data_IF_825323208896
#
_entry.id   IF_825323208896
#
_cell.length_a   1.000
_cell.length_b   1.000
_cell.length_c   1.000
_cell.angle_alpha   90.00
_cell.angle_beta   90.00
_cell.angle_gamma   90.00
#
_symmetry.space_group_name_H-M   'P 1'
#
loop_
_entity.id
_entity.type
_entity.pdbx_description
1 polymer ?
#
# COMPACT_ATOMS: atom_id res chain seq x y z
N UNK A 1 8.45 16.60 -21.11
CA UNK A 1 7.91 15.79 -21.15
C UNK A 1 8.56 14.97 -22.92
N UNK A 2 8.97 13.61 -22.34
CA UNK A 2 10.21 13.11 -23.38
C UNK A 2 9.77 12.34 -24.58
N UNK A 3 10.11 12.19 -25.72
CA UNK A 3 9.84 11.09 -26.93
C UNK A 3 9.70 9.69 -26.62
N UNK A 4 9.03 9.30 -25.39
CA UNK A 4 9.74 8.20 -25.46
C UNK A 4 8.46 7.13 -25.46
N UNK A 5 7.38 7.14 -25.61
CA UNK A 5 5.83 6.90 -25.84
C UNK A 5 5.85 5.55 -26.39
N UNK A 6 6.14 6.16 -27.76
CA UNK A 6 6.22 5.38 -28.99
C UNK A 6 7.01 3.47 -28.28
N UNK A 7 8.07 3.83 -27.74
CA UNK A 7 9.07 3.03 -27.78
C UNK A 7 8.61 1.91 -26.26
N UNK A 8 7.70 2.69 -25.65
CA UNK A 8 7.78 2.01 -24.47
C UNK A 8 6.27 1.81 -25.06
N UNK A 9 5.59 2.17 -25.73
CA UNK A 9 4.23 1.02 -26.33
C UNK A 9 4.94 -0.19 -26.85
N UNK A 10 5.45 -0.27 -27.81
CA UNK A 10 5.98 -1.25 -28.40
C UNK A 10 6.94 -2.03 -27.49
N UNK A 11 7.28 -1.77 -27.08
CA UNK A 11 8.20 -2.65 -25.80
C UNK A 11 7.24 -3.05 -25.15
N UNK A 12 6.22 -2.42 -24.82
CA UNK A 12 5.13 -3.27 -23.65
C UNK A 12 4.53 -4.27 -23.99
N UNK A 13 4.63 -4.27 -25.74
CA UNK A 13 3.89 -5.82 -26.25
C UNK A 13 4.30 -6.74 -25.58
N UNK A 14 5.87 -6.85 -25.67
CA UNK A 14 6.97 -7.88 -25.12
C UNK A 14 6.47 -7.86 -23.68
N UNK A 15 5.90 -6.92 -22.94
CA UNK A 15 6.12 -7.41 -21.31
C UNK A 15 4.81 -7.88 -20.80
N UNK A 16 4.53 -8.35 -19.18
CA UNK A 16 3.95 -8.93 -18.56
C UNK A 16 2.15 -7.60 -18.83
N UNK A 17 2.67 -6.86 -19.80
CA UNK A 17 1.47 -5.82 -20.32
C UNK A 17 0.71 -6.32 -21.90
N UNK A 18 1.42 -6.91 -22.10
CA UNK A 18 1.08 -7.60 -23.63
C UNK A 18 0.69 -8.92 -23.58
N UNK A 19 -0.15 -9.60 -22.42
CA UNK A 19 -0.84 -10.44 -22.57
C UNK A 19 -0.40 -12.09 -22.06
N UNK A 20 -0.51 -13.30 -21.53
CA UNK A 20 -0.07 -14.30 -21.28
C UNK A 20 0.38 -15.06 -23.11
N UNK A 21 1.59 -15.56 -22.83
CA UNK A 21 2.60 -16.49 -23.93
C UNK A 21 2.39 -17.85 -23.84
N UNK A 22 2.82 -18.24 -22.18
CA UNK A 22 2.18 -19.45 -21.46
C UNK A 22 1.47 -19.36 -20.57
N UNK A 23 0.47 -20.25 -20.57
CA UNK A 23 -0.29 -20.25 -19.16
C UNK A 23 -0.23 -21.53 -18.56
N UNK A 24 -0.58 -22.04 -17.58
CA UNK A 24 -0.82 -23.35 -16.93
C UNK A 24 -1.40 -24.60 -17.60
N UNK A 25 -2.80 -24.16 -18.41
CA UNK A 25 -2.97 -25.12 -19.33
C UNK A 25 -2.68 -25.55 -20.61
N UNK A 26 -1.35 -24.78 -21.15
CA UNK A 26 -0.61 -25.24 -22.07
C UNK A 26 0.72 -26.05 -21.46
N UNK A 27 1.07 -25.76 -20.45
CA UNK A 27 2.28 -26.24 -19.46
C UNK A 27 1.55 -27.86 -19.15
N UNK A 28 0.64 -28.08 -18.11
CA UNK A 28 -0.22 -29.30 -17.74
C UNK A 28 -1.57 -29.48 -18.78
N UNK A 29 -1.36 -29.91 -19.55
CA UNK A 29 -2.76 -30.62 -20.26
C UNK A 29 -3.68 -30.70 -19.68
N UNK A 30 -2.97 -32.12 -18.65
CA UNK A 30 -4.05 -33.08 -18.30
C UNK A 30 -4.21 -32.68 -16.59
N UNK A 31 -3.89 -31.82 -16.56
CA UNK A 31 -4.42 -31.29 -15.01
C UNK A 31 -5.06 -29.89 -15.52
N UNK A 32 -5.36 -29.58 -16.56
CA UNK A 32 -6.08 -28.69 -16.89
C UNK A 32 -7.48 -29.30 -18.12
N UNK A 33 -7.35 -30.33 -17.96
CA UNK A 33 -8.43 -31.64 -18.37
C UNK A 33 -9.62 -31.67 -16.91
N UNK A 34 -8.97 -31.72 -16.02
CA UNK A 34 -9.26 -32.31 -14.23
C UNK A 34 -9.84 -31.08 -14.13
N UNK A 35 -9.82 -29.52 -14.48
CA UNK A 35 -10.24 -28.26 -13.75
C UNK A 35 -10.11 -27.37 -15.01
N UNK A 36 -11.41 -27.39 -15.73
CA UNK A 36 -11.44 -26.51 -17.11
C UNK A 36 -11.42 -25.32 -16.52
N UNK A 37 -10.71 -24.35 -16.16
CA UNK A 37 -10.51 -22.97 -15.70
C UNK A 37 -10.40 -22.41 -17.20
N UNK A 38 -11.83 -21.63 -17.78
CA UNK A 38 -11.50 -21.11 -19.29
C UNK A 38 -10.29 -20.47 -19.02
N UNK A 39 -9.25 -20.55 -19.78
CA UNK A 39 -7.96 -19.85 -20.43
C UNK A 39 -8.09 -18.96 -21.27
N UNK A 40 -9.29 -18.01 -20.77
CA UNK A 40 -8.75 -16.60 -21.69
C UNK A 40 -7.33 -16.04 -21.74
N UNK A 41 -7.12 -16.00 -22.54
CA UNK A 41 -6.09 -15.22 -23.39
C UNK A 41 -5.89 -13.78 -22.63
N UNK A 42 -5.85 -13.80 -21.57
CA UNK A 42 -6.03 -11.95 -21.02
C UNK A 42 -5.14 -11.42 -21.80
N UNK A 43 -5.60 -9.98 -22.28
CA UNK A 43 -4.65 -9.08 -22.57
C UNK A 43 -4.74 -7.90 -21.93
N UNK A 44 -3.47 -7.47 -21.74
CA UNK A 44 -3.01 -6.71 -20.36
C UNK A 44 -2.16 -7.16 -19.41
N UNK A 45 -2.41 -7.34 -18.17
CA UNK A 45 -1.50 -7.67 -17.08
C UNK A 45 -2.36 -8.61 -16.38
N UNK A 46 -3.55 -8.80 -16.75
CA UNK A 46 -4.16 -9.94 -16.32
C UNK A 46 -5.37 -9.60 -14.98
N UNK A 47 -6.36 -9.99 -14.89
CA UNK A 47 -7.44 -9.14 -14.01
C UNK A 47 -7.30 -8.84 -12.18
N UNK A 48 -7.16 -10.04 -12.06
CA UNK A 48 -6.33 -10.56 -10.60
C UNK A 48 -5.49 -9.48 -10.46
N UNK A 49 -4.06 -9.49 -11.14
CA UNK A 49 -2.89 -8.69 -10.80
C UNK A 49 -3.37 -7.37 -10.97
N UNK A 50 -3.99 -7.00 -12.06
CA UNK A 50 -4.53 -5.22 -12.19
C UNK A 50 -5.19 -5.08 -11.22
N UNK A 51 -6.66 -5.69 -10.41
CA UNK A 51 -7.06 -5.28 -9.44
C UNK A 51 -6.21 -5.44 -7.88
N UNK A 52 -5.37 -6.10 -7.85
CA UNK A 52 -4.31 -6.18 -6.90
C UNK A 52 -4.75 -5.41 -5.50
N UNK A 53 -4.53 -3.92 -5.65
CA UNK A 53 -4.39 -2.76 -4.99
C UNK A 53 -5.72 -2.75 -5.19
N UNK A 54 -7.02 -2.85 -4.49
CA UNK A 54 -8.38 -2.57 -4.99
C UNK A 54 -8.63 -1.41 -3.27
N UNK A 55 -9.09 -0.94 -3.39
CA UNK A 55 -9.79 -0.09 -2.11
C UNK A 55 -11.08 -0.45 -1.67
N UNK A 56 -10.60 -0.97 -0.31
CA UNK A 56 -11.98 -1.45 -0.04
C UNK A 56 -13.38 -0.56 0.85
N UNK A 57 -13.97 -1.08 1.06
CA UNK A 57 -15.15 0.07 1.46
C UNK A 57 -15.06 0.44 2.60
N UNK A 58 -14.38 -0.43 3.59
CA UNK A 58 -14.02 0.16 5.21
C UNK A 58 -12.92 1.06 4.88
N UNK A 59 -12.10 0.82 4.16
CA UNK A 59 -11.02 1.95 3.64
C UNK A 59 -11.40 3.73 3.37
N UNK A 60 -12.58 4.05 3.05
CA UNK A 60 -13.30 4.93 3.04
C UNK A 60 -13.16 5.82 4.00
N UNK A 61 -13.31 4.71 5.37
CA UNK A 61 -12.76 5.69 6.74
C UNK A 61 -11.28 6.46 6.97
N UNK A 62 -10.56 6.09 6.18
CA UNK A 62 -9.00 6.09 6.46
C UNK A 62 -8.90 7.31 5.81
N UNK A 63 -9.54 7.72 5.32
CA UNK A 63 -9.27 9.06 4.07
C UNK A 63 -9.62 10.45 5.35
N UNK A 64 -10.74 10.46 6.43
CA UNK A 64 -10.95 11.16 7.44
C UNK A 64 -9.94 10.89 8.43
N UNK A 65 -9.89 9.62 8.76
CA UNK A 65 -9.07 9.25 10.02
C UNK A 65 -8.23 8.84 9.50
N UNK A 66 -6.57 8.77 9.82
CA UNK A 66 -5.37 7.95 9.63
C UNK A 66 -5.72 6.17 9.97
N UNK A 67 -5.59 5.94 11.24
CA UNK A 67 -5.88 4.69 11.48
C UNK A 67 -6.73 4.47 11.54
N UNK A 68 -8.00 4.36 10.73
CA UNK A 68 -9.29 3.97 10.97
C UNK A 68 -9.38 2.41 10.15
N UNK A 69 -8.16 1.95 9.36
CA UNK A 69 -8.51 0.87 9.13
C UNK A 69 -6.69 0.41 9.25
N UNK A 70 -6.24 0.71 10.33
CA UNK A 70 -5.03 0.67 11.29
C UNK A 70 -3.81 1.27 11.11
N UNK A 71 -3.53 1.67 9.89
CA UNK A 71 -2.28 2.19 9.44
C UNK A 71 -1.13 1.49 8.74
N UNK A 72 -0.15 0.97 8.47
CA UNK A 72 0.54 0.36 7.74
C UNK A 72 0.39 -1.49 8.43
N UNK A 73 0.60 -1.75 6.95
CA UNK A 73 0.64 -3.57 7.72
C UNK A 73 1.92 -3.74 8.32
N UNK A 74 2.80 -2.97 8.77
CA UNK A 74 3.69 -3.11 9.76
C UNK A 74 3.74 -2.39 10.54
N UNK A 75 2.51 -2.04 11.62
CA UNK A 75 2.59 -0.93 12.40
C UNK A 75 3.15 -0.95 13.59
N UNK A 76 4.01 0.28 14.32
CA UNK A 76 4.56 0.19 15.29
C UNK A 76 3.84 0.99 16.09
N UNK A 77 3.59 -0.43 17.66
CA UNK A 77 2.81 0.30 18.89
C UNK A 77 3.62 1.06 19.61
N UNK A 78 3.36 1.56 20.77
CA UNK A 78 3.78 2.26 21.86
C UNK A 78 4.59 1.35 23.25
N UNK A 79 4.61 1.27 23.87
CA UNK A 79 4.96 0.96 25.34
C UNK A 79 3.67 0.22 26.17
N UNK A 80 3.15 1.63 26.23
CA UNK A 80 1.42 1.53 26.57
C UNK A 80 0.68 1.00 25.94
N UNK A 81 0.63 0.22 24.62
CA UNK A 81 -0.57 -0.37 24.06
C UNK A 81 -0.95 -1.30 24.91
N UNK A 82 -2.02 -2.31 24.76
CA UNK A 82 -3.01 -3.21 24.91
C UNK A 82 -1.75 -4.43 24.72
N UNK A 83 -1.45 -4.54 23.23
CA UNK A 83 -0.37 -5.83 23.12
C UNK A 83 0.53 -5.89 24.11
N UNK A 84 1.65 -4.44 24.10
CA UNK A 84 2.93 -4.38 24.65
C UNK A 84 2.51 -5.13 26.33
N UNK A 85 1.39 -4.52 26.84
CA UNK A 85 1.39 -4.94 28.06
C UNK A 85 0.79 -6.68 28.33
N UNK A 86 0.02 -6.92 27.48
CA UNK A 86 -0.27 -8.57 27.30
C UNK A 86 1.22 -9.35 27.09
N UNK A 87 1.69 -8.98 26.48
CA UNK A 87 3.25 -9.47 26.65
C UNK A 87 3.85 -9.91 27.88
N UNK A 88 3.87 -8.50 28.22
CA UNK A 88 4.82 -8.31 29.75
C UNK A 88 3.94 -8.81 30.56
N UNK A 89 2.41 -8.76 31.02
CA UNK A 89 2.07 -9.52 31.84
C UNK A 89 1.91 -10.82 31.81
N UNK A 90 2.46 -11.47 30.66
CA UNK A 90 2.41 -12.89 30.77
C UNK A 90 3.88 -13.71 31.06
N UNK A 91 4.77 -12.17 31.34
CA UNK A 91 6.61 -12.49 31.49
C UNK A 91 7.35 -12.76 30.50
N UNK A 92 6.30 -11.58 28.87
CA UNK A 92 7.76 -11.41 27.73
C UNK A 92 8.52 -10.56 28.48
N UNK A 93 10.16 -11.14 28.69
CA UNK A 93 10.43 -9.72 29.02
C UNK A 93 11.01 -8.23 28.14
N UNK A 94 10.83 -7.37 28.45
CA UNK A 94 10.84 -5.60 27.80
C UNK A 94 11.86 -5.99 26.40
N UNK A 95 12.76 -6.68 26.60
CA UNK A 95 13.71 -6.77 25.85
C UNK A 95 13.40 -7.42 24.08
N UNK A 96 12.14 -8.66 24.36
CA UNK A 96 11.73 -9.37 23.65
C UNK A 96 10.23 -8.52 22.97
N UNK A 97 9.58 -7.88 23.61
CA UNK A 97 8.47 -7.39 23.78
C UNK A 97 8.83 -5.89 22.82
N UNK A 98 9.64 -5.40 23.05
CA UNK A 98 9.49 -3.93 22.31
C UNK A 98 9.81 -3.99 20.93
N UNK A 99 10.86 -5.05 20.63
CA UNK A 99 11.07 -5.64 18.96
C UNK A 99 9.69 -5.89 18.52
N UNK A 100 8.93 -6.58 18.74
CA UNK A 100 7.91 -7.27 18.44
C UNK A 100 6.70 -6.73 18.48
N UNK A 101 6.21 -5.60 19.22
CA UNK A 101 5.36 -4.40 19.03
C UNK A 101 5.78 -3.42 18.08
N UNK A 102 6.45 -3.48 17.14
CA UNK A 102 7.45 -2.35 16.10
C UNK A 102 6.65 -3.10 14.74
N UNK A 103 6.34 -4.22 14.57
CA UNK A 103 5.71 -4.80 13.28
C UNK A 103 4.63 -6.02 13.25
N UNK A 104 3.62 -5.14 14.40
CA UNK A 104 2.26 -5.40 14.24
C UNK A 104 1.32 -5.66 13.33
N UNK A 105 0.77 -6.35 12.99
CA UNK A 105 -0.03 -6.21 11.72
C UNK A 105 -1.06 -5.63 11.84
N UNK A 106 -1.20 -3.71 12.11
CA UNK A 106 -2.14 -3.12 12.72
C UNK A 106 -3.50 -3.05 11.48
N UNK A 107 -3.11 -3.11 10.09
CA UNK A 107 -3.75 -2.96 8.41
C UNK A 107 -4.97 -3.88 9.31
N UNK A 108 -5.89 -3.94 8.18
CA UNK A 108 -7.28 -4.46 8.62
C UNK A 108 -8.09 -4.31 7.13
N UNK A 109 -7.97 -3.47 6.36
CA UNK A 109 -8.36 -3.58 5.25
C UNK A 109 -8.33 -4.69 4.44
N UNK A 110 -8.98 -4.34 2.92
CA UNK A 110 -8.43 -5.59 1.73
C UNK A 110 -7.32 -5.71 0.97
N UNK A 111 -6.93 -4.55 0.93
CA UNK A 111 -5.25 -4.56 0.33
C UNK A 111 -4.11 -5.34 0.71
N UNK A 112 -3.72 -6.39 -0.27
CA UNK A 112 -2.58 -7.08 0.22
C UNK A 112 -1.57 -6.63 1.42
N UNK A 113 -0.92 -5.74 1.12
CA UNK A 113 -0.07 -5.03 2.44
C UNK A 113 -0.34 -3.28 2.24
N UNK A 114 -0.20 -2.39 2.66
CA UNK A 114 0.08 -0.86 3.00
C UNK A 114 1.24 -0.53 3.64
N UNK A 115 2.14 0.54 3.22
CA UNK A 115 2.89 1.02 4.14
C UNK A 115 2.64 1.74 5.09
N UNK A 116 1.18 2.59 4.45
CA UNK A 116 0.05 3.59 5.27
C UNK A 116 -0.74 3.65 4.33
N UNK A 117 -1.75 4.37 5.58
CA UNK A 117 -3.21 4.41 5.21
C UNK A 117 -3.09 5.66 3.95
N UNK A 118 -4.60 5.90 2.92
CA UNK A 118 -4.77 6.69 2.43
C UNK A 118 -5.22 7.76 2.79
N UNK A 119 -4.66 8.92 3.52
CA UNK A 119 -5.24 9.85 4.23
C UNK A 119 -5.47 11.18 3.64
N UNK A 120 -6.25 11.42 3.29
CA UNK A 120 -7.05 12.70 2.72
C UNK A 120 -6.22 14.55 3.13
N UNK A 121 -6.13 13.96 4.58
CA UNK A 121 -5.97 15.32 5.36
C UNK A 121 -7.68 16.05 5.89
N UNK A 122 -8.10 15.72 7.30
CA UNK A 122 -9.20 15.94 7.86
C UNK A 122 -10.07 17.18 7.40
N UNK A 123 -8.66 18.50 7.15
CA UNK A 123 -9.17 19.54 6.77
C UNK A 123 -9.17 19.78 5.18
N UNK A 124 -8.83 19.00 4.55
CA UNK A 124 -9.27 18.94 2.99
C UNK A 124 -10.38 18.05 3.19
N UNK A 125 -10.30 17.48 3.71
CA UNK A 125 -12.12 16.97 3.37
C UNK A 125 -13.23 17.67 3.99
N UNK A 126 -12.96 18.41 4.92
CA UNK A 126 -13.97 19.32 5.28
C UNK A 126 -13.50 20.56 4.47
N UNK A 127 -12.89 21.05 3.60
CA UNK A 127 -12.88 22.36 3.06
C UNK A 127 -13.24 21.71 1.52
N UNK A 128 -13.46 20.55 1.18
CA UNK A 128 -14.29 20.19 0.11
C UNK A 128 -15.82 19.96 0.33
N UNK A 129 -16.11 19.66 1.65
CA UNK A 129 -17.74 19.41 1.77
C UNK A 129 -17.97 20.80 2.39
N UNK A 130 -17.55 21.92 2.92
CA UNK A 130 -17.63 23.24 2.80
C UNK A 130 -17.51 23.90 1.46
N UNK A 131 -16.99 23.87 0.38
CA UNK A 131 -17.30 23.92 -0.98
C UNK A 131 -18.26 23.18 -1.86
N UNK A 132 -18.75 22.21 -0.96
CA UNK A 132 -19.97 21.85 -1.84
C UNK A 132 -21.11 22.61 -1.18
N UNK A 133 -21.08 22.90 -0.52
CA UNK A 133 -22.50 24.23 0.24
C UNK A 133 -21.35 25.81 -0.31
N UNK A 134 -20.69 26.07 0.11
CA UNK A 134 -20.22 27.18 -0.24
C UNK A 134 -19.93 28.36 -1.82
N UNK A 135 -20.02 27.12 -2.60
CA UNK A 135 -19.80 27.02 -4.02
C UNK A 135 -20.96 26.85 -4.83
N UNK A 136 -21.83 28.30 -5.83
CA UNK A 136 -22.67 27.95 -6.38
C UNK A 136 -22.67 27.52 -7.48
N UNK A 137 -21.76 27.44 -8.39
CA UNK A 137 -21.41 27.47 -9.94
C UNK A 137 -21.76 25.72 -10.17
N UNK A 138 -22.06 25.73 -11.26
CA UNK A 138 -22.33 24.29 -11.83
C UNK A 138 -20.69 23.27 -11.81
N UNK A 139 -19.86 24.01 -11.89
CA UNK A 139 -18.59 23.65 -12.18
C UNK A 139 -18.76 22.46 -10.83
N UNK A 140 -18.98 23.02 -9.68
CA UNK A 140 -18.95 22.29 -8.39
C UNK A 140 -19.74 20.37 -8.94
N UNK A 141 -20.58 20.11 -9.75
CA UNK A 141 -20.89 19.00 -10.13
C UNK A 141 -20.19 18.04 -10.70
N UNK A 142 -19.95 18.50 -11.99
CA UNK A 142 -18.33 17.82 -12.35
C UNK A 142 -17.22 17.79 -11.73
N UNK A 143 -16.60 18.42 -10.72
CA UNK A 143 -15.91 18.19 -9.91
C UNK A 143 -15.78 17.22 -8.98
N UNK A 144 -17.16 17.05 -8.49
CA UNK A 144 -17.72 16.13 -7.56
C UNK A 144 -18.31 14.51 -7.95
N UNK A 145 -18.85 14.65 -9.46
CA UNK A 145 -18.95 13.64 -10.78
C UNK A 145 -17.66 13.07 -10.58
N UNK A 146 -16.42 13.60 -11.03
CA UNK A 146 -15.07 13.05 -11.37
C UNK A 146 -14.68 12.52 -10.11
N UNK A 147 -14.82 12.83 -9.23
CA UNK A 147 -14.27 12.34 -7.34
C UNK A 147 -14.85 10.85 -7.53
N UNK A 148 -16.26 11.10 -7.68
CA UNK A 148 -17.31 9.73 -7.51
C UNK A 148 -16.65 8.81 -8.87
N UNK A 149 -16.50 9.64 -9.59
CA UNK A 149 -15.87 8.38 -10.71
C UNK A 149 -14.44 7.78 -10.67
N UNK A 150 -13.53 8.31 -9.78
CA UNK A 150 -12.15 7.83 -9.32
C UNK A 150 -12.40 6.97 -7.77
N UNK A 151 -13.22 7.57 -7.04
CA UNK A 151 -13.51 6.37 -6.41
C UNK A 151 -14.24 4.97 -6.55
N UNK A 152 -14.84 4.98 -7.89
CA UNK A 152 -15.48 3.91 -8.65
C UNK A 152 -14.87 2.67 -8.71
N UNK A 153 -14.00 3.32 -9.95
CA UNK A 153 -12.72 3.05 -10.19
C UNK A 153 -11.84 2.17 -9.25
N UNK A 154 -11.22 3.07 -8.29
CA UNK A 154 -10.68 2.75 -7.60
C UNK A 154 -10.82 1.56 -6.34
N UNK A 155 -12.16 1.33 -6.23
CA UNK A 155 -12.99 -0.06 -5.69
C UNK A 155 -12.34 -1.77 -6.17
N UNK A 156 -11.67 -1.41 -7.47
CA UNK A 156 -11.47 -2.17 -8.49
C UNK A 156 -12.13 -3.71 -8.05
N UNK A 157 -11.70 -4.64 -7.68
CA UNK A 157 -12.09 -5.96 -7.52
C UNK A 157 -13.63 -5.88 -6.30
N UNK A 158 -13.74 -4.85 -5.29
CA UNK A 158 -14.78 -4.87 -4.58
C UNK A 158 -15.99 -3.90 -5.37
N UNK A 159 -15.97 -3.07 -6.73
CA UNK A 159 -16.58 -3.07 -7.21
C UNK A 159 -16.33 -3.97 -9.09
N UNK A 160 -16.20 -5.29 -8.94
CA UNK A 160 -15.79 -5.78 -10.50
C UNK A 160 -16.74 -5.67 -11.12
N UNK A 161 -17.77 -5.57 -11.19
CA UNK A 161 -18.77 -5.11 -12.75
C UNK A 161 -18.43 -4.01 -12.85
N UNK A 162 -18.44 -2.98 -12.13
CA UNK A 162 -18.07 -1.73 -12.58
C UNK A 162 -16.47 -1.84 -13.40
N UNK A 163 -15.69 -2.40 -13.02
CA UNK A 163 -14.17 -2.16 -12.78
C UNK A 163 -14.11 -3.15 -14.11
N UNK A 164 -14.44 -4.01 -14.44
CA UNK A 164 -14.37 -5.14 -15.47
C UNK A 164 -15.12 -4.27 -16.98
N UNK A 165 -16.17 -3.20 -17.01
CA UNK A 165 -17.09 -2.63 -17.98
C UNK A 165 -15.39 -1.94 -18.38
N UNK A 166 -14.97 -0.86 -17.44
CA UNK A 166 -13.75 -0.39 -18.07
C UNK A 166 -12.89 -1.17 -18.65
N UNK A 167 -12.42 -2.00 -17.76
CA UNK A 167 -11.23 -3.26 -18.20
C UNK A 167 -11.41 -3.90 -19.51
N UNK A 168 -12.54 -3.91 -19.92
CA UNK A 168 -12.79 -5.09 -21.60
C UNK A 168 -13.11 -3.56 -22.71
N UNK A 169 -13.78 -2.51 -22.07
CA UNK A 169 -13.88 -1.24 -23.01
C UNK A 169 -13.14 -0.42 -23.48
N UNK A 170 -12.23 0.32 -22.52
CA UNK A 170 -11.23 1.36 -22.74
C UNK A 170 -10.32 0.85 -22.71
N UNK A 171 -9.94 1.29 -24.06
CA UNK A 171 -8.09 1.13 -24.65
C UNK A 171 -7.35 1.17 -23.79
N UNK A 172 -6.40 0.82 -23.84
CA UNK A 172 -4.84 0.45 -23.08
C UNK A 172 -5.54 0.60 -21.00
N UNK A 173 -6.76 0.47 -21.00
CA UNK A 173 -7.08 0.37 -19.54
C UNK A 173 -6.70 -0.75 -18.48
N UNK A 174 -6.43 -1.68 -19.75
CA UNK A 174 -6.06 -3.66 -18.78
C UNK A 174 -5.13 -3.07 -18.65
N UNK A 175 -4.22 -2.35 -19.10
CA UNK A 175 -2.81 -1.97 -18.86
C UNK A 175 -2.13 -1.59 -17.27
N UNK A 176 -2.97 -0.88 -16.69
CA UNK A 176 -2.91 -0.48 -15.41
C UNK A 176 -2.84 -1.41 -14.23
N UNK A 177 -2.50 -1.26 -13.06
CA UNK A 177 -1.94 -1.91 -11.55
C UNK A 177 -2.68 -0.92 -10.86
N UNK A 178 -3.26 -1.70 -9.81
CA UNK A 178 -3.37 -0.75 -8.41
C UNK A 178 -4.26 -0.12 -8.54
N UNK A 179 -6.11 -0.55 -8.78
CA UNK A 179 -6.72 0.63 -8.62
C UNK A 179 -6.73 2.39 -8.27
N UNK A 180 -6.14 1.82 -6.70
CA UNK A 180 -6.34 2.82 -5.25
C UNK A 180 -5.63 3.79 -6.13
N UNK A 181 -4.36 3.83 -7.10
CA UNK A 181 -3.62 5.18 -7.40
C UNK A 181 -4.22 5.77 -8.26
N UNK A 182 -5.48 6.06 -8.84
CA UNK A 182 -6.40 6.94 -9.21
C UNK A 182 -6.95 7.81 -7.71
N UNK A 183 -7.06 7.41 -6.75
CA UNK A 183 -7.22 8.69 -5.82
C UNK A 183 -6.77 9.59 -5.68
N UNK A 184 -5.49 10.10 -6.13
CA UNK A 184 -4.64 11.59 -5.93
C UNK A 184 -5.41 12.31 -7.31
N UNK A 185 -6.13 11.78 -7.55
CA UNK A 185 -7.00 12.73 -8.77
C UNK A 185 -8.42 13.14 -7.89
N UNK A 186 -8.80 12.34 -6.82
CA UNK A 186 -9.83 12.11 -6.09
C UNK A 186 -9.38 13.87 -5.47
N UNK A 187 -8.26 13.29 -4.64
CA UNK A 187 -7.55 14.33 -3.70
C UNK A 187 -7.31 15.80 -3.97
N UNK A 188 -6.81 15.93 -5.22
CA UNK A 188 -6.29 17.31 -5.68
C UNK A 188 -7.54 18.16 -6.03
N UNK A 189 -9.29 16.81 -6.30
CA UNK A 189 -9.90 17.88 -7.33
C UNK A 189 -10.82 18.47 -5.75
N UNK A 190 -10.91 17.76 -4.49
CA UNK A 190 -11.25 17.53 -3.58
C UNK A 190 -10.71 19.05 -2.78
N UNK A 191 -9.11 18.76 -2.65
CA UNK A 191 -9.04 20.95 -2.26
C UNK A 191 -9.06 21.42 -3.19
N UNK A 192 -9.51 21.33 -4.35
CA UNK A 192 -9.73 22.27 -5.30
C UNK A 192 -10.94 23.05 -5.05
N UNK A 193 -12.05 21.82 -5.08
CA UNK A 193 -13.30 22.45 -4.99
C UNK A 193 -13.46 23.59 -3.56
N UNK A 194 -12.54 22.80 -2.28
CA UNK A 194 -12.52 23.51 -1.05
C UNK A 194 -11.82 24.98 -0.77
N UNK A 195 -10.68 25.35 -1.97
CA UNK A 195 -10.12 26.44 -2.75
C UNK A 195 -11.58 27.57 -3.07
N UNK A 196 -12.19 27.02 -4.00
CA UNK A 196 -13.76 27.59 -4.86
C UNK A 196 -14.54 27.77 -3.69
N UNK A 197 -14.38 27.22 -2.97
CA UNK A 197 -15.94 27.31 -1.80
C UNK A 197 -14.55 28.36 -0.79
N UNK A 198 -13.71 28.22 -0.32
CA UNK A 198 -13.08 29.95 0.71
C UNK A 198 -13.08 30.84 0.10
N UNK A 199 -12.65 30.82 -1.27
CA UNK A 199 -13.17 32.03 -2.47
C UNK A 199 -14.34 33.22 -2.36
N UNK A 200 -15.27 31.65 -2.61
CA UNK A 200 -16.73 32.09 -2.68
C UNK A 200 -17.41 32.96 -1.25
N UNK A 201 -16.98 32.25 0.04
CA UNK A 201 -17.09 32.03 1.09
C UNK A 201 -16.80 33.90 1.67
N UNK A 202 -15.46 34.01 1.48
CA UNK A 202 -15.11 35.32 1.58
C UNK A 202 -15.03 36.84 0.36
N UNK A 203 -15.99 36.40 -0.58
CA UNK A 203 -16.67 37.52 -1.27
C UNK A 203 -17.26 38.38 -0.90
N UNK A 204 -17.50 39.20 -0.98
CA UNK A 204 -18.56 40.23 -0.62
C UNK A 204 -20.28 39.72 -1.12
N UNK A 205 -20.29 39.18 -2.18
CA UNK A 205 -21.50 38.91 -1.96
C UNK A 205 -22.48 37.76 -0.87
N UNK A 206 -21.28 37.15 -0.60
CA UNK A 206 -21.65 36.52 0.37
C UNK A 206 -21.93 36.19 2.25
N UNK A 207 -23.42 36.93 2.55
CA UNK A 207 -24.16 37.13 3.37
C UNK A 207 -23.81 36.80 4.82
N UNK A 208 -23.93 37.39 5.78
CA UNK A 208 -23.56 36.68 7.18
C UNK A 208 -24.45 35.64 7.36
N UNK A 209 -25.84 35.79 6.93
CA UNK A 209 -26.78 34.30 7.58
C UNK A 209 -26.24 33.20 6.46
N UNK A 210 -25.90 33.49 5.13
CA UNK A 210 -25.34 32.83 4.29
C UNK A 210 -24.28 32.23 4.56
N UNK A 211 -22.98 32.77 5.17
CA UNK A 211 -22.29 31.97 6.15
C UNK A 211 -22.30 31.30 6.78
N UNK A 212 -23.37 31.42 7.66
CA UNK A 212 -23.80 30.89 8.96
C UNK A 212 -24.59 29.54 8.12
N UNK A 213 -25.10 29.41 7.36
CA UNK A 213 -25.87 28.44 6.69
C UNK A 213 -24.70 27.41 6.18
N UNK A 214 -23.91 27.81 5.62
CA UNK A 214 -23.11 26.71 5.27
C UNK A 214 -22.19 26.46 6.45
N UNK A 215 -21.79 27.04 7.38
CA UNK A 215 -20.81 26.69 8.48
C UNK A 215 -21.73 25.54 9.27
N UNK A 216 -23.49 25.33 9.22
CA UNK A 216 -24.15 24.82 10.08
C UNK A 216 -24.07 23.48 8.86
N UNK A 217 -24.12 23.89 8.02
CA UNK A 217 -24.53 22.07 6.66
C UNK A 217 -23.16 21.77 6.95
N UNK A 218 -22.04 22.23 6.86
CA UNK A 218 -20.71 21.77 6.81
C UNK A 218 -20.37 21.09 8.02
N UNK A 219 -20.85 21.73 9.48
CA UNK A 219 -20.55 21.11 10.42
C UNK A 219 -21.15 19.67 10.85
N UNK A 220 -22.85 19.80 10.31
CA UNK A 220 -23.03 18.35 10.62
C UNK A 220 -22.92 17.42 9.79
N UNK A 221 -22.66 17.89 8.31
CA UNK A 221 -22.22 16.57 7.73
C UNK A 221 -20.63 16.22 8.17
N UNK A 222 -19.69 16.62 8.27
CA UNK A 222 -18.75 16.40 8.91
C UNK A 222 -18.77 15.58 10.31
N UNK A 223 -19.16 16.42 11.24
CA UNK A 223 -18.80 15.99 12.90
C UNK A 223 -20.05 14.89 12.75
N UNK A 224 -20.86 15.00 12.32
CA UNK A 224 -22.10 13.62 12.74
C UNK A 224 -21.32 12.37 11.85
N UNK A 225 -20.75 12.29 11.11
CA UNK A 225 -19.91 10.86 10.51
C UNK A 225 -18.78 11.00 11.28
N UNK A 226 -18.11 11.77 11.95
CA UNK A 226 -17.23 11.93 12.87
C UNK A 226 -17.33 11.14 14.33
N UNK A 227 -18.64 11.54 15.12
CA UNK A 227 -19.08 11.10 16.11
C UNK A 227 -20.03 9.93 15.94
N UNK A 228 -20.09 10.02 14.61
CA UNK A 228 -21.04 8.66 14.67
C UNK A 228 -19.72 7.23 14.70
N UNK A 229 -18.61 7.28 13.98
CA UNK A 229 -17.39 6.83 14.08
C UNK A 229 -17.05 6.23 15.78
N UNK A 230 -17.05 7.63 16.33
CA UNK A 230 -16.53 7.64 17.74
C UNK A 230 -17.57 6.65 18.62
N UNK A 231 -18.44 7.03 18.56
CA UNK A 231 -19.73 6.24 19.33
C UNK A 231 -19.93 4.32 18.93
N UNK A 232 -20.15 4.57 17.65
CA UNK A 232 -20.24 3.41 17.21
C UNK A 232 -19.55 2.56 16.60
N UNK A 233 -18.41 3.23 15.85
CA UNK A 233 -17.51 2.54 15.18
C UNK A 233 -16.94 0.89 15.66
N UNK A 234 -16.41 1.38 17.15
CA UNK A 234 -15.91 0.12 17.45
C UNK A 234 -16.64 -1.28 17.78
N UNK A 235 -18.32 -1.14 17.52
CA UNK A 235 -19.12 -2.35 17.44
C UNK A 235 -20.01 -2.04 16.03
N UNK A 236 -19.33 -1.41 15.11
CA UNK A 236 -19.97 -1.74 13.47
C UNK A 236 -18.91 -2.62 12.81
N UNK A 237 -17.83 -2.01 12.99
CA UNK A 237 -16.69 -3.33 12.37
C UNK A 237 -16.02 -3.74 12.97
N UNK A 238 -15.05 -4.78 12.48
CA UNK A 238 -14.38 -5.96 12.87
C UNK A 238 -13.46 -5.96 13.27
N UNK A 239 -12.34 -5.14 12.70
CA UNK A 239 -11.16 -4.61 12.64
C UNK A 239 -10.46 -6.03 13.01
N UNK A 240 -10.40 -6.87 11.45
CA UNK A 240 -10.01 -8.27 11.41
C UNK A 240 -10.19 -8.38 9.93
N UNK A 241 -8.51 -8.18 10.13
CA UNK A 241 -7.85 -8.36 8.35
C UNK A 241 -8.29 -9.65 8.01
N UNK A 242 -8.93 -9.89 6.41
CA UNK A 242 -9.38 -10.53 5.87
C UNK A 242 -8.56 -10.14 4.46
N UNK A 243 -7.65 -9.62 4.66
CA UNK A 243 -6.56 -9.67 3.50
C UNK A 243 -5.84 -11.30 2.93
N UNK A 244 -5.71 -11.12 1.19
CA UNK A 244 -5.33 -12.67 0.88
C UNK A 244 -4.44 -12.82 1.56
N UNK A 245 -2.78 -11.83 1.73
CA UNK A 245 -1.94 -12.37 1.84
C UNK A 245 -1.53 -11.95 3.42
N UNK A 246 -2.16 -11.28 3.99
CA UNK A 246 -1.99 -10.91 5.57
C UNK A 246 -2.90 -11.04 6.26
N UNK A 247 -3.42 -11.79 6.38
CA UNK A 247 -4.95 -11.99 7.27
C UNK A 247 -4.79 -12.31 8.19
N UNK A 248 -5.65 -12.41 9.32
CA UNK A 248 -5.73 -12.48 10.88
C UNK A 248 -5.32 -14.30 11.16
N UNK A 249 -6.01 -15.23 10.41
CA UNK A 249 -6.09 -16.63 10.56
C UNK A 249 -4.21 -16.83 10.12
N UNK A 250 -3.64 -16.09 8.89
CA UNK A 250 -2.17 -16.62 9.36
C UNK A 250 -1.43 -15.57 10.67
N UNK A 251 -2.11 -14.73 10.73
CA UNK A 251 -0.72 -13.96 12.16
C UNK A 251 -1.09 -14.90 13.26
N UNK A 252 -2.52 -15.30 13.70
CA UNK A 252 -2.94 -16.30 14.67
C UNK A 252 -1.97 -17.59 14.31
N UNK A 253 -1.95 -18.19 13.42
CA UNK A 253 -0.59 -19.65 13.22
C UNK A 253 0.46 -19.39 13.47
N UNK A 254 0.75 -17.98 13.24
CA UNK A 254 2.54 -18.20 13.40
C UNK A 254 2.39 -17.35 14.64
N UNK A 255 1.40 -16.50 15.50
CA UNK A 255 1.74 -16.74 17.11
C UNK A 255 1.53 -17.34 17.63
N UNK A 256 0.86 -18.80 17.21
CA UNK A 256 0.52 -20.15 17.93
C UNK A 256 2.03 -21.00 17.93
N UNK A 257 2.59 -20.92 16.45
CA UNK A 257 3.53 -21.37 16.65
C UNK A 257 5.19 -20.66 17.26
N UNK A 258 4.97 -19.48 17.07
CA UNK A 258 6.27 -18.70 17.53
C UNK A 258 6.10 -18.92 19.43
N UNK A 259 4.93 -18.77 19.93
CA UNK A 259 4.67 -18.90 21.78
C UNK A 259 4.56 -20.67 22.11
N UNK A 260 3.97 -21.11 21.42
CA UNK A 260 3.74 -22.53 21.68
C UNK A 260 2.47 -22.90 22.59
N UNK A 261 1.81 -21.70 22.81
CA UNK A 261 0.52 -21.85 23.55
C UNK A 261 -0.90 -20.71 22.94
N UNK A 262 -1.71 -21.92 22.38
CA UNK A 262 -2.99 -21.48 22.04
C UNK A 262 -3.44 -20.49 23.17
N UNK A 263 -3.87 -20.53 24.18
CA UNK A 263 -4.56 -19.58 24.73
C UNK A 263 -3.96 -17.97 25.21
N UNK A 264 -2.47 -18.00 24.96
CA UNK A 264 -1.07 -16.96 24.73
C UNK A 264 -1.52 -16.14 23.23
N UNK A 265 -1.62 -17.08 22.83
CA UNK A 265 -1.58 -16.49 20.88
C UNK A 265 -2.77 -15.83 20.84
N UNK A 266 -4.18 -16.51 21.20
CA UNK A 266 -4.98 -15.90 21.39
C UNK A 266 -5.08 -14.35 22.32
N UNK A 267 -4.65 -14.60 23.38
CA UNK A 267 -4.55 -13.42 24.28
C UNK A 267 -3.86 -12.11 23.45
N UNK A 268 -2.88 -12.31 22.59
CA UNK A 268 -1.89 -11.17 21.94
C UNK A 268 -2.46 -10.88 21.01
N UNK A 269 -3.51 -11.53 20.13
CA UNK A 269 -4.37 -11.08 19.35
C UNK A 269 -5.58 -10.70 19.66
N UNK A 270 -6.12 -11.04 20.91
CA UNK A 270 -6.93 -10.33 21.29
C UNK A 270 -6.82 -8.61 21.00
N UNK A 271 -5.42 -8.31 21.73
CA UNK A 271 -4.66 -7.30 22.18
C UNK A 271 -4.50 -6.28 21.43
N UNK A 272 -3.93 -6.57 19.72
CA UNK A 272 -3.67 -6.64 19.00
C UNK A 272 -5.33 -5.79 18.40
N UNK A 273 -6.21 -6.53 18.67
CA UNK A 273 -7.54 -6.39 17.69
C UNK A 273 -8.27 -4.89 18.88
N UNK A 274 -8.02 -4.72 20.45
CA UNK A 274 -8.05 -3.66 21.07
C UNK A 274 -7.19 -2.51 20.84
N UNK A 275 -5.88 -2.92 20.28
CA UNK A 275 -5.00 -1.50 19.79
C UNK A 275 -5.50 -1.44 18.46
N UNK A 276 -6.09 -1.97 17.82
CA UNK A 276 -6.46 -1.03 16.40
C UNK A 276 -8.05 -0.24 16.68
N UNK A 277 -8.64 -0.70 17.38
CA UNK A 277 -10.02 0.16 18.78
C UNK A 277 -9.70 0.92 18.65
N UNK A 278 -8.09 0.99 19.46
CA UNK A 278 -8.43 2.66 20.64
C UNK A 278 -7.20 3.66 19.30
N UNK A 279 -6.25 2.99 18.21
CA UNK A 279 -6.04 4.17 16.99
C UNK A 279 -7.01 4.64 16.81
N UNK A 280 -7.56 4.29 16.14
CA UNK A 280 -8.64 4.71 15.50
C UNK A 280 -9.70 5.63 16.11
N UNK A 281 -10.17 4.80 17.58
CA UNK A 281 -11.02 6.21 18.41
C UNK A 281 -9.72 7.52 18.66
N UNK A 282 -8.35 7.22 19.03
CA UNK A 282 -7.75 8.61 19.25
C UNK A 282 -7.69 9.08 17.94
N UNK A 283 -6.99 8.79 16.63
CA UNK A 283 -7.28 9.43 15.56
C UNK A 283 -8.76 10.12 14.96
N UNK A 284 -9.61 9.48 15.44
CA UNK A 284 -11.22 9.54 15.15
C UNK A 284 -11.19 11.47 15.89
N UNK A 285 -11.03 11.53 17.39
CA UNK A 285 -10.58 12.68 18.58
C UNK A 285 -9.83 13.61 17.69
N UNK A 286 -8.51 12.93 17.29
CA UNK A 286 -7.72 14.18 16.75
C UNK A 286 -8.70 15.00 15.11
N UNK A 287 -8.86 14.28 14.53
CA UNK A 287 -9.68 14.57 13.28
C UNK A 287 -11.15 15.39 14.08
N UNK A 288 -12.13 15.00 14.82
CA UNK A 288 -12.80 16.18 15.20
C UNK A 288 -12.20 17.60 15.99
N UNK A 289 -11.08 17.82 16.88
CA UNK A 289 -10.24 19.12 16.87
C UNK A 289 -9.87 20.21 15.86
N UNK A 290 -9.14 18.78 14.73
CA UNK A 290 -9.00 19.88 14.07
C UNK A 290 -10.38 20.23 13.32
N UNK A 291 -11.52 19.78 12.90
CA UNK A 291 -12.47 20.18 11.90
C UNK A 291 -13.56 21.37 12.80
N UNK A 292 -13.12 21.11 13.89
CA UNK A 292 -13.41 22.53 15.05
C UNK A 292 -12.59 23.60 15.05
N UNK A 293 -11.25 23.59 14.89
CA UNK A 293 -10.92 24.63 14.77
C UNK A 293 -10.66 25.25 13.92
N UNK A 294 -10.45 24.70 12.48
CA UNK A 294 -11.28 25.47 11.15
C UNK A 294 -12.80 25.77 11.11
N UNK A 295 -13.59 25.10 11.65
CA UNK A 295 -14.94 25.78 11.46
C UNK A 295 -15.10 27.40 12.69
N UNK A 296 -13.80 26.95 13.70
CA UNK A 296 -13.90 28.17 14.62
C UNK A 296 -13.55 29.46 14.00
N UNK A 297 -12.52 29.09 13.18
CA UNK A 297 -11.77 30.44 12.50
C UNK A 297 -12.63 30.88 11.44
N UNK A 298 -13.17 30.08 10.66
CA UNK A 298 -14.43 30.64 9.84
C UNK A 298 -15.28 31.12 10.61
N UNK A 299 -15.93 30.30 11.54
CA UNK A 299 -16.77 31.34 12.17
C UNK A 299 -16.64 32.98 13.08
N UNK A 300 -15.53 32.88 13.33
CA UNK A 300 -14.95 34.28 14.11
C UNK A 300 -14.71 35.16 12.92
N UNK A 301 -14.71 34.81 11.40
CA UNK A 301 -14.07 35.66 10.50
C UNK A 301 -15.95 36.19 10.13
N UNK A 302 -16.93 35.29 10.18
CA UNK A 302 -18.54 35.31 9.94
C UNK A 302 -19.32 36.46 10.54
N UNK A 303 -18.78 36.56 12.02
CA UNK A 303 -19.48 37.34 13.66
C UNK A 303 -18.33 38.73 13.10
N UNK A 304 -17.06 39.09 12.28
CA UNK A 304 -16.79 40.49 12.43
C UNK A 304 -15.67 40.17 13.63
N UNK A 305 -15.50 39.12 14.49
CA UNK A 305 -14.44 39.32 15.41
C UNK A 305 -13.08 39.47 14.81
N UNK A 306 -12.68 39.09 13.58
CA UNK A 306 -11.28 38.93 13.20
C UNK A 306 -11.54 39.16 11.68
N UNK A 307 -11.27 40.58 10.52
CA UNK A 307 -11.57 40.79 9.69
C UNK A 307 -10.68 40.47 8.46
N UNK A 308 -9.76 40.07 8.95
CA UNK A 308 -8.51 40.03 7.73
C UNK A 308 -8.44 38.48 7.33
N UNK A 309 -8.74 38.60 6.45
CA UNK A 309 -8.84 36.78 5.43
C UNK A 309 -8.18 36.59 5.38
N UNK A 310 -6.86 37.10 5.40
CA UNK A 310 -5.29 36.56 4.85
C UNK A 310 -4.69 36.06 5.92
N UNK A 311 -5.31 36.25 7.56
CA UNK A 311 -5.00 35.92 8.70
C UNK A 311 -5.88 34.66 8.51
N UNK A 312 -6.72 34.68 8.07
CA UNK A 312 -7.56 33.25 8.69
C UNK A 312 -7.41 32.36 7.63
N UNK A 313 -7.12 32.61 6.01
CA UNK A 313 -6.50 31.49 5.32
C UNK A 313 -4.80 31.20 5.99
N UNK A 314 -3.95 32.06 5.86
CA UNK A 314 -2.61 31.97 6.77
C UNK A 314 -2.77 30.52 8.08
N UNK A 315 -3.99 31.14 8.94
CA UNK A 315 -4.28 29.91 9.95
C UNK A 315 -4.79 28.64 9.85
N UNK A 316 -5.61 28.60 8.06
CA UNK A 316 -6.32 27.46 8.04
C UNK A 316 -5.10 26.63 7.29
N UNK A 317 -4.25 27.43 6.63
CA UNK A 317 -3.28 26.65 5.94
C UNK A 317 -2.16 25.84 6.95
N UNK A 318 -1.79 26.92 8.07
CA UNK A 318 -0.97 26.26 9.09
C UNK A 318 -1.28 24.72 9.51
N UNK A 319 -2.73 24.45 10.04
CA UNK A 319 -3.27 23.73 10.57
C UNK A 319 -3.34 22.30 9.79
N UNK A 320 -3.62 22.79 8.38
CA UNK A 320 -3.49 21.92 7.54
C UNK A 320 -1.81 20.75 7.58
N UNK A 321 -0.99 22.07 7.62
CA UNK A 321 0.47 21.43 7.22
C UNK A 321 0.75 20.76 8.98
N UNK A 322 0.06 21.26 9.78
CA UNK A 322 0.31 20.55 11.37
C UNK A 322 -0.23 18.82 11.08
N UNK A 323 -1.51 19.27 10.75
CA UNK A 323 -2.42 17.91 10.67
C UNK A 323 -1.67 17.02 9.53
N UNK A 324 -1.17 17.16 8.08
CA UNK A 324 -0.37 16.36 7.62
C UNK A 324 1.56 15.87 7.81
N UNK A 325 2.14 17.46 8.93
CA UNK A 325 3.28 16.93 9.05
C UNK A 325 3.08 15.78 10.36
N UNK A 326 2.16 15.88 11.09
CA UNK A 326 1.97 15.04 12.24
C UNK A 326 1.85 13.97 12.07
N UNK A 327 0.95 13.62 10.68
CA UNK A 327 0.61 12.41 10.33
C UNK A 327 1.74 11.39 9.60
N UNK A 328 2.61 12.53 8.35
CA UNK A 328 3.67 12.05 7.88
C UNK A 328 4.86 11.37 8.39
N UNK A 329 4.75 12.48 9.86
CA UNK A 329 6.06 11.94 10.97
C UNK A 329 5.94 10.62 11.67
N UNK A 330 4.90 9.94 11.20
CA UNK A 330 4.59 8.55 11.75
C UNK A 330 4.73 7.48 11.15
N UNK A 331 5.37 7.74 9.97
CA UNK A 331 5.89 6.79 8.52
C UNK A 331 7.28 7.08 8.07
N UNK A 332 7.12 7.95 8.26
CA UNK A 332 8.51 8.73 7.62
C UNK A 332 9.34 10.15 8.59
N UNK A 333 10.02 9.30 9.62
CA UNK A 333 10.82 9.70 10.52
C UNK A 333 12.09 9.63 10.78
N UNK A 334 12.82 10.72 11.65
CA UNK A 334 14.42 10.77 11.92
C UNK A 334 14.77 9.47 11.90
N UNK A 335 14.36 8.50 12.50
CA UNK A 335 14.89 6.74 12.31
C UNK A 335 14.67 5.89 11.08
N UNK A 336 13.84 6.46 9.99
CA UNK A 336 14.03 5.97 8.76
C UNK A 336 15.12 6.34 7.98
N UNK A 337 15.87 7.70 8.33
CA UNK A 337 17.26 7.87 7.68
C UNK A 337 18.68 7.37 8.05
N UNK A 338 19.08 6.99 7.22
CA UNK A 338 20.42 6.24 7.79
C UNK A 338 21.73 7.44 7.24
N UNK A 339 22.85 6.86 8.04
CA UNK A 339 23.97 7.44 7.93
C UNK A 339 24.24 7.25 6.35
N UNK A 340 24.85 8.40 5.73
CA UNK A 340 25.26 8.44 4.42
C UNK A 340 26.49 7.69 4.24
N UNK A 341 27.24 7.87 4.93
CA UNK A 341 28.60 7.27 4.89
C UNK A 341 28.86 5.68 5.50
N UNK A 342 27.72 5.44 6.13
CA UNK A 342 27.03 4.00 7.12
C UNK A 342 26.79 3.26 5.58
N UNK A 343 25.55 4.04 5.04
CA UNK A 343 24.67 3.44 3.87
C UNK A 343 25.89 3.30 2.57
N UNK A 344 27.29 4.27 2.43
CA UNK A 344 27.95 3.85 1.10
C UNK A 344 28.97 3.19 1.34
N UNK A 345 29.60 2.54 2.85
CA UNK A 345 30.31 1.51 2.93
C UNK A 345 29.97 0.09 2.57
N UNK A 346 28.00 0.51 3.84
CA UNK A 346 27.37 -0.57 3.67
C UNK A 346 25.99 -1.11 2.81
N UNK A 347 25.79 -0.21 1.82
CA UNK A 347 24.40 -1.10 1.51
C UNK A 347 24.70 -2.06 0.35
N UNK A 348 25.33 -2.73 -0.40
CA UNK A 348 25.66 -4.05 -0.55
C UNK A 348 27.64 -4.35 -0.02
N UNK A 349 27.05 -5.44 1.03
CA UNK A 349 28.07 -5.55 1.23
C UNK A 349 28.84 -7.16 1.21
N UNK A 350 30.05 -6.94 0.19
CA UNK A 350 30.73 -7.84 -0.15
C UNK A 350 30.58 -9.30 0.50
N UNK A 351 30.25 -10.51 0.63
CA UNK A 351 30.16 -11.54 1.00
C UNK A 351 31.39 -12.65 0.98
N UNK A 352 31.48 -13.33 1.77
CA UNK A 352 32.62 -14.63 1.39
C UNK A 352 32.30 -15.32 0.38
N UNK A 353 31.16 -15.14 0.09
CA UNK A 353 30.37 -15.91 -1.42
C UNK A 353 30.50 -15.40 -2.63
N UNK A 354 30.27 -14.02 -2.15
CA UNK A 354 29.87 -12.80 -3.22
C UNK A 354 31.82 -12.82 -3.98
N UNK A 355 32.54 -12.58 -2.92
CA UNK A 355 34.47 -12.93 -3.45
C UNK A 355 34.33 -14.31 -3.90
N UNK A 356 33.93 -15.50 -3.35
CA UNK A 356 34.28 -16.70 -3.84
C UNK A 356 33.78 -16.60 -5.75
N UNK A 357 32.01 -16.23 -5.44
CA UNK A 357 32.05 -16.23 -6.94
C UNK A 357 32.91 -15.15 -7.88
N UNK A 358 33.23 -13.68 -7.46
CA UNK A 358 34.31 -13.10 -8.26
C UNK A 358 35.44 -13.69 -8.42
N UNK A 359 35.83 -14.09 -7.68
CA UNK A 359 37.43 -14.77 -8.54
C UNK A 359 37.18 -16.15 -8.62
N UNK A 360 36.19 -17.18 -8.89
CA UNK A 360 36.58 -18.29 -9.78
C UNK A 360 35.13 -17.92 -11.21
N UNK A 361 34.45 -16.94 -11.39
CA UNK A 361 33.56 -16.08 -12.48
C UNK A 361 34.47 -15.88 -13.22
N UNK A 362 35.36 -16.14 -13.76
CA UNK A 362 36.17 -15.62 -15.28
C UNK A 362 35.48 -15.33 -16.47
N UNK A 363 34.67 -16.30 -17.17
CA UNK A 363 33.90 -15.91 -18.03
C UNK A 363 32.35 -15.87 -17.68
N UNK A 364 32.46 -14.57 -16.59
CA UNK A 364 31.08 -14.07 -16.62
C UNK A 364 29.55 -15.14 -16.50
N UNK A 365 29.14 -16.52 -16.46
CA UNK A 365 28.64 -16.77 -16.05
C UNK A 365 27.96 -15.79 -15.21
N UNK A 366 26.25 -16.69 -15.14
CA UNK A 366 25.31 -15.97 -14.35
C UNK A 366 25.44 -16.55 -13.17
N UNK A 367 25.12 -16.06 -12.01
CA UNK A 367 24.60 -16.40 -10.52
C UNK A 367 22.83 -16.52 -10.22
N UNK A 368 22.40 -16.98 -9.67
CA UNK A 368 21.04 -17.53 -8.38
C UNK A 368 21.57 -16.83 -7.40
N UNK A 369 20.57 -15.77 -6.50
CA UNK A 369 20.81 -15.91 -5.14
C UNK A 369 19.76 -16.08 -4.49
N UNK A 370 19.89 -17.26 -3.33
CA UNK A 370 18.67 -17.45 -2.41
C UNK A 370 18.60 -16.83 -1.56
N UNK A 371 19.31 -16.17 -1.06
CA UNK A 371 19.62 -15.35 0.76
C UNK A 371 18.54 -14.09 0.86
N UNK A 372 17.49 -14.46 -0.58
CA UNK A 372 16.15 -13.14 -0.58
C UNK A 372 15.19 -13.73 -1.60
N UNK A 373 14.64 -12.87 -2.15
CA UNK A 373 14.01 -13.04 -3.10
C UNK A 373 14.32 -12.88 -4.43
N UNK A 374 14.42 -14.09 -4.72
CA UNK A 374 15.00 -14.04 -6.23
C UNK A 374 14.83 -12.74 -7.29
N UNK A 375 13.24 -12.80 -7.28
CA UNK A 375 12.85 -12.26 -8.43
C UNK A 375 12.09 -11.04 -7.88
N UNK A 376 12.22 -10.32 -6.87
CA UNK A 376 11.92 -9.47 -6.21
C UNK A 376 13.08 -8.81 -5.56
N UNK A 377 14.43 -8.92 -5.51
CA UNK A 377 15.82 -8.13 -4.96
C UNK A 377 16.15 -7.55 -6.21
N UNK A 378 16.89 -6.82 -6.38
CA UNK A 378 17.94 -6.15 -7.43
C UNK A 378 19.46 -6.50 -6.65
N UNK A 379 19.12 -6.43 -5.27
CA UNK A 379 20.83 -6.20 -4.46
C UNK A 379 22.03 -6.72 -5.08
N UNK A 380 21.58 -8.27 -5.48
CA UNK A 380 22.81 -9.13 -6.23
C UNK A 380 23.23 -8.74 -7.43
N UNK A 381 22.64 -7.63 -8.57
CA UNK A 381 23.12 -6.91 -9.55
C UNK A 381 24.20 -6.63 -9.49
N UNK A 382 24.78 -5.95 -8.01
CA UNK A 382 25.60 -5.04 -8.09
C UNK A 382 26.82 -5.67 -7.93
N UNK A 383 27.18 -6.28 -7.58
CA UNK A 383 28.46 -7.29 -7.94
C UNK A 383 28.26 -8.60 -8.80
N UNK A 384 27.10 -9.17 -9.29
CA UNK A 384 27.28 -9.94 -10.11
C UNK A 384 26.30 -9.63 -11.93
N UNK A 385 26.21 -10.90 -12.87
CA UNK A 385 25.31 -10.54 -13.62
C UNK A 385 24.42 -12.40 -12.78
N UNK A 386 23.12 -11.83 -12.29
CA UNK A 386 22.08 -12.24 -11.83
C UNK A 386 20.92 -12.71 -12.78
N UNK A 387 20.49 -14.20 -12.53
CA UNK A 387 19.24 -14.72 -13.06
C UNK A 387 18.16 -14.08 -12.64
N UNK A 388 18.33 -13.71 -11.64
CA UNK A 388 17.31 -13.13 -10.54
C UNK A 388 16.99 -11.41 -10.87
N UNK A 389 16.20 -10.52 -10.09
CA UNK A 389 16.32 -9.17 -10.25
C UNK A 389 14.49 -8.46 -10.36
N UNK A 390 14.27 -6.88 -9.87
CA UNK A 390 13.39 -6.90 -9.93
C UNK A 390 12.95 -5.93 -11.33
N UNK A 391 12.45 -5.89 -12.06
CA UNK A 391 11.67 -5.05 -12.85
C UNK A 391 9.95 -5.19 -12.86
N UNK A 392 9.55 -3.48 -13.09
CA UNK A 392 8.30 -3.46 -13.07
C UNK A 392 7.26 -3.55 -14.97
N UNK A 393 8.38 -3.64 -15.47
CA UNK A 393 8.14 -3.97 -17.02
C UNK A 393 9.18 -5.44 -17.60
N UNK A 394 8.65 -6.96 -16.74
CA UNK A 394 9.62 -7.90 -17.14
C UNK A 394 9.02 -8.55 -18.61
N UNK A 395 9.57 -8.61 -19.26
CA UNK A 395 9.49 -9.54 -20.63
C UNK A 395 8.57 -10.81 -20.18
N UNK A 396 7.27 -10.48 -20.90
CA UNK A 396 6.64 -11.84 -20.90
C UNK A 396 7.31 -13.07 -20.88
N UNK A 397 7.89 -13.68 -21.86
CA UNK A 397 8.66 -14.71 -22.49
C UNK A 397 9.56 -14.96 -20.83
N UNK A 398 10.24 -13.95 -20.33
CA UNK A 398 11.09 -14.56 -18.93
C UNK A 398 10.11 -14.32 -17.98
N UNK A 399 9.08 -14.01 -17.48
CA UNK A 399 8.47 -13.87 -16.56
C UNK A 399 7.72 -15.65 -16.51
N UNK A 400 7.47 -15.89 -18.33
CA UNK A 400 6.90 -17.63 -18.40
C UNK A 400 8.07 -18.70 -18.11
N UNK A 401 9.35 -18.23 -18.10
CA UNK A 401 10.36 -18.95 -17.46
C UNK A 401 10.81 -19.24 -16.19
N UNK A 402 10.72 -18.37 -15.41
CA UNK A 402 10.50 -17.84 -14.27
C UNK A 402 9.69 -18.50 -13.62
N UNK A 403 7.86 -18.46 -13.52
CA UNK A 403 7.19 -19.28 -13.13
C UNK A 403 6.84 -20.50 -13.46
N UNK A 404 6.92 -21.26 -14.99
CA UNK A 404 6.44 -22.53 -15.09
C UNK A 404 7.89 -23.20 -15.10
N UNK A 405 9.08 -22.72 -15.69
CA UNK A 405 10.96 -23.52 -15.83
C UNK A 405 11.62 -23.03 -14.52
N UNK A 406 12.33 -22.02 -13.93
CA UNK A 406 13.06 -21.87 -12.51
C UNK A 406 12.51 -22.13 -11.87
N UNK A 407 11.07 -21.49 -11.29
CA UNK A 407 10.40 -22.25 -9.99
C UNK A 407 10.05 -24.00 -10.34
N UNK A 408 10.38 -24.62 -11.43
CA UNK A 408 10.21 -25.66 -11.17
C UNK A 408 11.19 -26.36 -10.93
N UNK A 409 12.46 -26.19 -11.39
CA UNK A 409 13.54 -26.31 -11.55
C UNK A 409 14.37 -26.25 -10.03
N UNK A 410 13.70 -25.14 -9.16
CA UNK A 410 14.26 -25.19 -7.68
C UNK A 410 13.49 -25.43 -6.76
N UNK A 411 12.11 -25.59 -7.05
CA UNK A 411 10.95 -26.84 -6.48
C UNK A 411 11.64 -28.36 -6.26
N UNK A 412 11.57 -29.25 -7.59
CA UNK A 412 11.69 -30.22 -7.77
C UNK A 412 13.62 -30.99 -7.53
N UNK A 413 14.15 -30.33 -8.85
CA UNK A 413 15.52 -30.23 -8.60
C UNK A 413 16.49 -30.10 -7.91
N UNK A 414 15.91 -28.85 -6.70
CA UNK A 414 16.76 -28.27 -5.79
C UNK A 414 17.13 -29.64 -4.83
N UNK A 415 16.99 -30.87 -4.86
CA UNK A 415 17.28 -31.95 -3.55
C UNK A 415 18.02 -32.96 -4.93
N UNK A 416 17.77 -32.62 -6.12
CA UNK A 416 18.83 -33.67 -6.96
C UNK A 416 20.17 -33.12 -8.09
N UNK A 417 20.51 -31.79 -7.46
CA UNK A 417 21.55 -31.86 -7.97
C UNK A 417 21.07 -30.60 -9.35
N UNK A 418 21.75 -29.81 -9.70
CA UNK A 418 21.31 -28.51 -10.78
C UNK A 418 21.95 -29.06 -12.40
N UNK A 419 22.25 -30.54 -12.24
CA UNK A 419 22.22 -31.58 -13.65
C UNK A 419 21.27 -31.60 -14.63
N UNK A 420 19.97 -31.57 -13.48
CA UNK A 420 18.51 -31.80 -14.30
C UNK A 420 18.30 -30.12 -14.19
N UNK A 421 18.45 -29.15 -13.69
CA UNK A 421 17.84 -27.80 -14.10
C UNK A 421 17.89 -27.64 -15.11
N UNK A 422 16.85 -27.86 -16.34
CA UNK A 422 17.53 -26.95 -17.49
C UNK A 422 17.28 -25.72 -17.81
N UNK A 423 15.95 -25.48 -17.33
CA UNK A 423 15.98 -24.02 -17.66
C UNK A 423 16.85 -22.92 -17.12
N UNK A 424 17.34 -23.54 -15.70
CA UNK A 424 18.42 -22.73 -15.07
C UNK A 424 20.10 -22.91 -16.09
N UNK A 425 20.21 -23.89 -16.33
CA UNK A 425 21.65 -23.96 -17.43
C UNK A 425 21.14 -23.72 -18.84
N UNK A 426 20.26 -23.28 -19.38
CA UNK A 426 20.33 -22.88 -20.45
C UNK A 426 20.28 -21.30 -20.15
N UNK A 427 20.23 -20.52 -19.19
CA UNK A 427 20.87 -19.42 -18.89
C UNK A 427 22.14 -19.47 -18.49
N UNK A 428 23.00 -20.22 -18.57
CA UNK A 428 24.11 -19.88 -18.35
C UNK A 428 24.47 -19.88 -16.29
N UNK A 429 23.87 -20.56 -15.75
CA UNK A 429 23.65 -20.41 -14.53
C UNK A 429 25.04 -21.30 -13.71
N UNK A 430 26.05 -20.67 -13.02
CA UNK A 430 27.39 -21.39 -12.82
C UNK A 430 27.00 -21.46 -11.21
N UNK A 431 26.75 -20.51 -10.72
CA UNK A 431 26.87 -20.32 -9.16
C UNK A 431 25.18 -19.89 -8.61
N UNK A 432 25.03 -21.24 -7.77
CA UNK A 432 23.81 -20.75 -6.39
C UNK A 432 24.51 -20.28 -5.04
N UNK A 433 24.64 -18.89 -4.61
CA UNK A 433 24.49 -18.34 -3.22
C UNK A 433 23.09 -18.55 -2.43
N UNK A 434 23.45 -19.43 -1.30
CA UNK A 434 22.82 -19.89 -0.45
C UNK A 434 22.69 -19.20 0.90
N UNK A 435 23.95 -18.51 1.04
CA UNK A 435 24.37 -18.09 2.32
C UNK A 435 25.09 -16.69 2.19
N UNK A 436 25.91 -16.29 2.92
CA UNK A 436 26.76 -15.25 3.02
C UNK A 436 28.28 -15.85 3.00
N UNK A 437 28.58 -16.74 3.32
CA UNK A 437 29.95 -17.94 3.59
C UNK A 437 30.24 -18.60 1.89
N UNK A 438 31.46 -18.29 2.00
CA UNK A 438 31.71 -18.78 0.79
C UNK A 438 31.59 -20.52 0.53
N UNK A 439 31.21 -21.12 1.57
CA UNK A 439 31.14 -22.51 1.53
C UNK A 439 29.24 -22.87 1.27
N UNK A 440 28.52 -21.20 1.23
CA UNK A 440 27.19 -21.44 0.67
C UNK A 440 27.19 -21.07 -1.00
N UNK A 441 27.82 -21.16 -1.58
CA UNK A 441 28.23 -21.34 -2.94
C UNK A 441 27.97 -22.69 -3.18
N UNK A 442 26.97 -23.44 -4.25
CA UNK A 442 27.12 -23.80 -5.14
C UNK A 442 27.76 -23.78 -6.58
N UNK A 443 28.77 -24.62 -6.73
CA UNK A 443 28.93 -24.58 -8.07
C UNK A 443 28.47 -25.71 -8.94
N UNK A 444 27.48 -25.32 -10.32
CA UNK A 444 26.86 -25.92 -11.30
C UNK A 444 27.66 -26.30 -12.33
N UNK A 445 28.50 -27.25 -12.23
CA UNK A 445 28.99 -27.73 -13.27
C UNK A 445 28.62 -28.17 -14.47
N UNK A 446 27.03 -27.53 -14.93
CA UNK A 446 26.58 -28.32 -16.19
C UNK A 446 26.38 -27.28 -16.68
N UNK A 447 26.63 -26.05 -16.56
CA UNK A 447 26.73 -24.77 -17.16
C UNK A 447 27.63 -24.07 -17.78
#
# INVERSE_FOLDING_TARGET
>A
MNFSNYFVYDFSKQTTRGGDILHKAIMDPEAAKASPTETVKEEGVGFDYATQWSYGFEELGAIIIPNFTGGSSGGALSESSKTYQALVNKGVQPMQAAPFIRGVPLYWGTEPFVQGPMYFGIICVLLFVFGCFAYKDKLKYWIIAAIVLCFLIAFGKNLAFFYKLLYNIIPGFNKFRAPTMILVIAQALMALLGVLGLNAFFSKDFSVADRIGVLKKTAISVLSVLVLVLVIGTSMFSFKSAGDNNSDEQFKTQLKQSVGDEAFANEIYSAVVKDRKAIMQKDTIRSIIYVLLVLALLFIYTKGYLKQRNIIIASIALLLLIDNWSFVKRYLNDNDFSDPILEAQNNFPLTDADKFILENNKDGARMIDLTGNVFNSASPAYYHRTIGGYNPAKLRRYQDIIEYGISYDLGENAKAGLTKANYINILNNKYLKQGVDANSVIVNNSA
#
